data_IF_619025918129
#
_entry.id   IF_619025918129
#
_cell.length_a   1.000
_cell.length_b   1.000
_cell.length_c   1.000
_cell.angle_alpha   90.00
_cell.angle_beta   90.00
_cell.angle_gamma   90.00
#
_symmetry.space_group_name_H-M   'P 1'
#
loop_
_entity.id
_entity.type
_entity.pdbx_description
1 polymer ?
#
# COMPACT_ATOMS: atom_id res chain seq x y z
N UNK A 1 -34.51 -54.48 -4.91
CA UNK A 1 -32.91 -54.22 -5.25
C UNK A 1 -32.59 -52.70 -4.35
N UNK A 2 -32.04 -53.22 -3.58
CA UNK A 2 -31.70 -51.59 -2.88
C UNK A 2 -30.33 -51.84 -3.65
N UNK A 3 -29.86 -50.17 -4.29
CA UNK A 3 -28.52 -49.57 -3.97
C UNK A 3 -28.32 -48.17 -3.89
N UNK A 4 -27.84 -47.00 -3.36
CA UNK A 4 -28.16 -45.40 -3.14
C UNK A 4 -26.34 -45.95 -3.80
N UNK A 5 -26.04 -44.44 -4.96
CA UNK A 5 -24.79 -44.06 -5.14
C UNK A 5 -25.06 -42.98 -5.40
N UNK A 6 -25.38 -41.73 -4.48
CA UNK A 6 -24.05 -40.21 -4.22
C UNK A 6 -24.11 -39.62 -5.09
N UNK A 7 -24.55 -38.40 -4.93
CA UNK A 7 -23.83 -37.04 -4.68
C UNK A 7 -22.86 -36.83 -5.73
N UNK A 8 -22.45 -36.31 -6.61
CA UNK A 8 -21.49 -35.12 -6.96
C UNK A 8 -22.26 -33.87 -7.94
N UNK A 9 -22.06 -32.71 -7.93
CA UNK A 9 -22.37 -31.61 -8.91
C UNK A 9 -20.89 -31.65 -9.60
N UNK A 10 -20.95 -31.85 -10.76
CA UNK A 10 -20.09 -31.58 -11.60
C UNK A 10 -19.63 -29.65 -11.14
N UNK A 11 -18.45 -29.98 -10.65
CA UNK A 11 -17.46 -28.21 -10.98
C UNK A 11 -16.42 -28.79 -11.40
N UNK A 12 -17.08 -28.13 -12.88
CA UNK A 12 -15.97 -27.64 -13.67
C UNK A 12 -15.59 -26.47 -13.81
N UNK A 13 -14.68 -26.39 -13.83
CA UNK A 13 -13.10 -25.03 -14.22
C UNK A 13 -13.99 -23.70 -15.04
N UNK A 14 -13.39 -22.67 -13.43
CA UNK A 14 -12.79 -22.10 -14.00
C UNK A 14 -12.18 -21.71 -15.44
N UNK A 15 -12.81 -20.71 -15.59
CA UNK A 15 -12.49 -19.76 -16.81
C UNK A 15 -12.72 -18.29 -16.68
N UNK A 16 -11.42 -17.65 -16.66
CA UNK A 16 -10.96 -16.74 -16.75
C UNK A 16 -11.31 -15.34 -15.95
N UNK A 17 -10.38 -14.70 -15.08
CA UNK A 17 -10.45 -13.18 -15.38
C UNK A 17 -9.69 -13.31 -16.70
N UNK A 18 -10.95 -12.26 -17.19
CA UNK A 18 -10.96 -11.36 -18.45
C UNK A 18 -9.67 -10.33 -17.93
N UNK A 19 -8.19 -10.05 -18.71
CA UNK A 19 -7.57 -9.18 -18.96
C UNK A 19 -8.26 -7.94 -18.49
N UNK A 20 -8.51 -7.55 -17.88
CA UNK A 20 -8.23 -6.36 -17.59
C UNK A 20 -7.77 -5.16 -17.30
N UNK A 21 -7.22 -5.48 -19.09
CA UNK A 21 -6.28 -4.44 -19.99
C UNK A 21 -6.93 -2.99 -20.25
N UNK A 22 -6.22 -1.95 -19.51
CA UNK A 22 -6.31 -0.49 -20.01
C UNK A 22 -7.14 0.44 -19.37
N UNK A 23 -8.38 0.08 -18.46
CA UNK A 23 -8.54 0.99 -17.15
C UNK A 23 -7.91 1.54 -15.82
N UNK A 24 -6.44 0.46 -15.45
CA UNK A 24 -6.16 -0.13 -14.64
C UNK A 24 -5.01 0.83 -13.90
N UNK A 25 -4.20 1.00 -15.11
CA UNK A 25 -2.67 1.97 -14.97
C UNK A 25 -3.38 2.91 -13.71
N UNK A 26 -3.92 3.68 -13.37
CA UNK A 26 -3.90 4.56 -12.19
C UNK A 26 -4.50 3.72 -10.88
N UNK A 27 -5.27 3.00 -10.58
CA UNK A 27 -5.97 2.27 -9.66
C UNK A 27 -4.72 1.25 -9.07
N UNK A 28 -3.60 0.58 -10.02
CA UNK A 28 -2.70 -0.21 -10.02
C UNK A 28 -1.87 0.51 -8.61
N UNK A 29 -1.56 1.73 -9.15
CA UNK A 29 -0.35 2.80 -8.65
C UNK A 29 -0.96 3.20 -6.84
N UNK A 30 -2.15 3.66 -7.28
CA UNK A 30 -2.52 4.09 -5.69
C UNK A 30 -2.89 2.60 -4.96
N UNK A 31 -3.00 1.73 -5.57
CA UNK A 31 -3.08 0.70 -4.62
C UNK A 31 -1.58 0.17 -4.27
N UNK A 32 -0.13 0.02 -4.91
CA UNK A 32 0.97 0.05 -4.45
C UNK A 32 1.38 0.87 -3.58
N UNK A 33 1.32 2.48 -3.63
CA UNK A 33 0.84 3.65 -2.42
C UNK A 33 0.56 2.79 -1.05
N UNK A 34 -0.48 2.54 -1.35
CA UNK A 34 -1.41 2.31 -0.18
C UNK A 34 -0.84 1.33 0.47
N UNK A 35 -0.80 0.14 0.15
CA UNK A 35 -0.15 -1.48 0.55
C UNK A 35 1.18 -0.96 1.35
N UNK A 36 2.21 -0.01 0.56
CA UNK A 36 3.57 0.53 0.92
C UNK A 36 3.23 1.15 2.15
N UNK A 37 2.44 1.97 2.51
CA UNK A 37 2.04 2.86 3.57
C UNK A 37 1.47 2.09 4.73
N UNK A 38 0.65 0.87 4.26
CA UNK A 38 -0.09 0.06 5.38
C UNK A 38 1.06 -0.85 5.98
N UNK A 39 1.91 -1.42 5.29
CA UNK A 39 2.50 -2.89 5.54
C UNK A 39 4.08 -2.41 5.62
N UNK A 40 4.66 -1.12 4.92
CA UNK A 40 6.02 -1.47 4.89
C UNK A 40 6.29 0.04 5.75
N UNK A 41 5.48 0.50 5.99
CA UNK A 41 5.85 2.13 7.47
C UNK A 41 5.63 1.62 8.50
N UNK A 42 6.04 2.06 9.17
CA UNK A 42 5.98 1.62 11.19
C UNK A 42 4.60 2.53 11.52
N UNK A 43 4.29 2.22 12.22
CA UNK A 43 3.47 3.33 13.14
C UNK A 43 3.65 4.76 13.33
N UNK A 44 4.77 5.21 13.98
CA UNK A 44 5.41 6.01 13.49
C UNK A 44 5.56 6.86 12.17
N UNK A 45 6.12 6.18 11.16
CA UNK A 45 6.09 6.86 10.45
C UNK A 45 4.82 7.24 9.37
N UNK A 46 3.90 6.24 9.42
CA UNK A 46 2.48 6.75 9.23
C UNK A 46 1.69 8.13 9.87
N UNK A 47 2.44 8.18 11.18
CA UNK A 47 1.63 9.44 11.86
C UNK A 47 2.50 10.29 11.28
N UNK A 48 3.74 10.56 10.80
CA UNK A 48 4.54 11.27 10.80
C UNK A 48 4.25 11.95 9.03
N UNK A 49 3.58 10.94 8.24
CA UNK A 49 3.05 11.14 7.15
C UNK A 49 1.58 11.73 7.03
N UNK A 50 0.86 11.33 8.04
CA UNK A 50 -0.45 12.12 8.48
C UNK A 50 -0.32 13.56 8.65
N UNK A 51 0.60 13.81 9.53
CA UNK A 51 0.84 15.41 10.01
C UNK A 51 1.19 16.28 8.97
N UNK A 52 2.09 15.48 8.38
CA UNK A 52 3.06 16.32 6.83
C UNK A 52 2.03 17.08 5.55
N UNK A 53 1.47 15.58 5.24
CA UNK A 53 0.20 15.92 4.09
C UNK A 53 -0.63 16.04 4.22
N UNK A 54 -1.92 15.76 5.19
CA UNK A 54 -3.14 16.05 6.00
C UNK A 54 -2.83 16.93 6.74
N UNK A 55 -2.34 17.23 7.94
CA UNK A 55 -2.67 18.33 8.48
C UNK A 55 -1.72 19.23 8.34
N UNK A 56 -0.92 19.32 7.68
CA UNK A 56 0.48 20.60 6.77
C UNK A 56 1.03 21.21 7.66
N UNK A 57 1.48 20.61 8.97
CA UNK A 57 2.26 20.88 9.64
C UNK A 57 3.46 20.97 9.47
N UNK A 58 4.63 21.85 9.85
CA UNK A 58 5.73 22.24 9.41
C UNK A 58 6.57 21.10 10.15
N UNK A 59 8.07 20.65 9.80
CA UNK A 59 9.23 19.82 10.33
C UNK A 59 9.27 20.26 12.03
N UNK A 60 9.31 21.83 12.28
CA UNK A 60 9.50 21.74 13.58
C UNK A 60 7.91 21.18 14.41
N UNK A 61 6.71 21.92 14.20
CA UNK A 61 5.66 21.28 14.91
C UNK A 61 5.31 19.75 14.95
N UNK A 62 5.70 19.47 13.76
CA UNK A 62 6.03 18.18 13.64
C UNK A 62 7.16 16.92 14.77
N UNK A 63 7.87 17.83 15.08
CA UNK A 63 9.14 17.17 15.81
C UNK A 63 8.39 17.72 17.45
N UNK A 64 7.72 18.51 17.78
CA UNK A 64 7.20 19.17 19.03
C UNK A 64 6.40 17.65 18.73
N UNK A 65 5.15 17.45 18.50
CA UNK A 65 4.36 16.62 18.46
C UNK A 65 4.79 15.11 18.94
N UNK A 66 6.01 14.37 18.15
CA UNK A 66 6.27 13.14 17.78
C UNK A 66 7.50 13.20 18.83
N UNK A 67 8.11 14.32 20.14
CA UNK A 67 8.76 14.25 20.68
C UNK A 67 10.46 13.99 19.56
N UNK A 68 10.74 14.52 18.61
CA UNK A 68 12.12 14.42 17.51
C UNK A 68 12.35 15.68 17.55
N UNK A 69 13.58 15.27 17.05
CA UNK A 69 14.37 16.84 16.14
C UNK A 69 14.02 16.86 15.03
N UNK A 70 13.76 18.15 14.65
CA UNK A 70 13.61 18.60 13.12
C UNK A 70 14.84 17.87 12.00
N UNK A 71 15.74 17.40 12.45
CA UNK A 71 16.91 16.78 11.39
C UNK A 71 16.31 15.21 11.43
N UNK A 72 15.46 14.56 12.69
CA UNK A 72 15.02 13.54 12.49
C UNK A 72 13.72 13.20 11.64
N UNK A 73 12.72 14.70 11.84
CA UNK A 73 11.71 14.35 11.15
C UNK A 73 12.09 14.44 9.29
N UNK A 74 12.82 15.37 9.12
CA UNK A 74 13.03 15.52 7.29
C UNK A 74 13.93 14.44 6.97
N UNK A 75 14.90 13.44 7.71
CA UNK A 75 15.45 12.54 7.60
C UNK A 75 14.10 11.20 7.36
N UNK A 76 13.51 10.95 8.11
CA UNK A 76 12.61 10.01 7.97
C UNK A 76 11.50 10.34 7.06
N UNK A 77 11.29 11.30 7.00
CA UNK A 77 10.47 12.22 5.35
C UNK A 77 10.95 11.41 4.79
N UNK A 78 12.17 11.86 4.32
CA UNK A 78 13.25 11.75 3.10
C UNK A 78 13.36 10.23 2.82
N UNK A 79 13.21 9.57 3.68
CA UNK A 79 13.37 7.77 3.83
C UNK A 79 12.18 7.35 3.36
N UNK A 80 10.77 7.50 3.82
CA UNK A 80 9.37 7.53 3.39
C UNK A 80 9.38 7.79 1.98
N UNK A 81 9.86 8.69 1.12
CA UNK A 81 9.30 9.59 0.18
C UNK A 81 10.18 8.59 -0.47
N UNK A 82 11.75 7.78 -0.83
CA UNK A 82 12.12 7.08 -1.07
C UNK A 82 11.84 5.90 -1.65
N UNK A 83 11.14 5.25 -0.53
CA UNK A 83 10.57 3.83 -0.54
C UNK A 83 9.45 3.85 -1.28
N UNK A 84 8.41 4.99 -1.20
CA UNK A 84 6.98 5.28 -2.12
C UNK A 84 7.60 5.33 -3.47
N UNK A 85 8.72 6.06 -3.68
CA UNK A 85 8.96 5.92 -5.38
C UNK A 85 9.75 5.10 -6.02
N UNK A 86 9.86 4.30 -4.99
CA UNK A 86 10.71 2.56 -5.15
C UNK A 86 9.31 1.79 -5.87
N UNK A 87 8.45 1.82 -4.68
CA UNK A 87 7.13 1.09 -5.15
C UNK A 87 6.86 1.76 -6.33
N UNK A 88 6.35 2.95 -6.61
CA UNK A 88 5.47 3.38 -7.64
C UNK A 88 6.45 3.37 -9.45
N UNK A 89 8.15 3.75 -9.02
CA UNK A 89 8.50 3.24 -10.35
C UNK A 89 9.11 1.91 -10.35
N UNK A 90 8.32 1.47 -11.40
CA UNK A 90 8.81 -0.22 -11.54
C UNK A 90 9.94 -0.13 -11.97
N UNK A 91 11.36 0.10 -11.75
CA UNK A 91 12.73 0.43 -12.16
C UNK A 91 12.93 -1.13 -13.21
N UNK A 92 13.21 -0.45 -14.35
CA UNK A 92 14.09 -0.79 -15.35
C UNK A 92 14.59 -2.30 -15.16
N UNK A 93 14.10 -3.19 -14.99
CA UNK A 93 14.87 -4.75 -15.19
C UNK A 93 14.97 -5.31 -16.99
#
# INVERSE_FOLDING_TARGET
MREETRHAPGATCADAPAPEGCRESSASLFQAIRETILHALSQHERLLVVLWYVERMSSREIAEVLDLTDQQVRRTHARIVERLREAITPAAA
#
